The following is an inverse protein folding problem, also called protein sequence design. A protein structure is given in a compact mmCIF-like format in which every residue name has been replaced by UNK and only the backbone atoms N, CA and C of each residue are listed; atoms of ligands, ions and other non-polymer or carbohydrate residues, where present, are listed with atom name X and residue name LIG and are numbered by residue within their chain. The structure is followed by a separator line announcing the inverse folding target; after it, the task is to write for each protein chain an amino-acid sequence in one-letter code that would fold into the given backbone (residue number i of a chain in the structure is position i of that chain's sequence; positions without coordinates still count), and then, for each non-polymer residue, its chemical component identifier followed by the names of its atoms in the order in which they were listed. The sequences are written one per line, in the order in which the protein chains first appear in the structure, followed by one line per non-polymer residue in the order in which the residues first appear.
data_IF_682584653909
#
_entry.id   IF_682584653909
#
_cell.length_a   1.000
_cell.length_b   1.000
_cell.length_c   1.000
_cell.angle_alpha   90.00
_cell.angle_beta   90.00
_cell.angle_gamma   90.00
#
_symmetry.space_group_name_H-M   'P 1'
#
loop_
_entity.id
_entity.type
_entity.pdbx_description
1 polymer ?
#
# COMPACT_ATOMS: atom_id res chain seq x y z
N UNK A 1 24.59 8.63 27.40
CA UNK A 1 23.29 9.03 28.08
C UNK A 1 22.43 8.51 27.16
N UNK A 2 21.58 7.47 28.06
CA UNK A 2 20.01 7.15 27.75
C UNK A 2 19.11 7.47 26.63
N UNK A 3 18.91 6.84 26.28
CA UNK A 3 17.89 7.44 25.12
C UNK A 3 16.16 7.50 25.24
N UNK A 4 15.63 8.52 24.69
CA UNK A 4 14.49 8.57 25.49
C UNK A 4 13.38 6.88 25.26
N UNK A 5 12.76 6.74 26.17
CA UNK A 5 11.72 5.67 26.41
C UNK A 5 10.16 6.22 25.40
N UNK A 6 10.09 5.30 24.89
CA UNK A 6 8.60 5.50 23.73
C UNK A 6 8.35 3.86 23.96
N UNK A 7 6.67 3.94 23.90
CA UNK A 7 6.29 2.94 23.30
C UNK A 7 5.89 2.38 21.94
N UNK A 8 6.08 0.97 21.59
CA UNK A 8 6.51 0.17 20.36
C UNK A 8 5.67 -1.29 20.34
N UNK A 9 5.10 -1.28 19.12
CA UNK A 9 4.49 -3.00 18.65
C UNK A 9 5.46 -3.77 18.86
N UNK A 10 5.93 -5.16 19.12
CA UNK A 10 6.64 -5.62 19.16
C UNK A 10 6.06 -7.29 19.12
N UNK A 11 6.51 -8.21 18.34
CA UNK A 11 6.16 -9.82 18.49
C UNK A 11 7.55 -10.96 18.21
N UNK A 12 7.26 -11.72 19.10
CA UNK A 12 8.26 -12.34 19.17
C UNK A 12 8.08 -13.82 18.94
N UNK A 13 6.66 -14.17 18.19
CA UNK A 13 6.53 -15.29 17.25
C UNK A 13 5.70 -15.05 16.54
N UNK A 14 5.64 -16.01 15.18
CA UNK A 14 4.96 -15.55 14.05
C UNK A 14 3.14 -16.14 14.59
N UNK A 15 2.28 -15.42 14.13
CA UNK A 15 0.86 -15.61 14.79
C UNK A 15 -0.03 -14.66 13.98
N UNK A 16 -0.92 -14.99 14.69
CA UNK A 16 -2.41 -13.68 14.57
C UNK A 16 -2.08 -12.54 15.43
N UNK A 17 -3.08 -11.56 15.22
CA UNK A 17 -3.34 -9.97 15.87
C UNK A 17 -2.75 -10.32 17.40
N UNK A 18 -3.19 -11.65 18.15
CA UNK A 18 -2.92 -11.48 19.54
C UNK A 18 -1.80 -11.54 19.97
N UNK A 19 -0.43 -12.16 18.91
CA UNK A 19 1.24 -11.86 19.15
C UNK A 19 1.77 -10.30 19.27
N UNK A 20 0.77 -9.08 19.07
CA UNK A 20 1.62 -8.16 19.13
C UNK A 20 1.36 -7.80 20.87
N UNK A 21 2.28 -7.20 20.96
CA UNK A 21 2.53 -6.64 22.23
C UNK A 21 3.12 -4.80 22.06
N UNK A 22 1.84 -4.33 23.00
CA UNK A 22 2.89 -2.88 23.09
C UNK A 22 3.53 -2.67 24.68
N UNK A 23 4.79 -1.93 24.15
CA UNK A 23 6.02 -2.53 25.14
C UNK A 23 6.55 -0.91 25.23
N UNK A 24 7.41 -1.10 26.54
CA UNK A 24 8.16 0.37 26.15
C UNK A 24 9.79 -0.44 25.73
N UNK A 25 10.18 0.92 24.82
CA UNK A 25 10.91 0.78 23.96
C UNK A 25 12.14 1.81 24.48
N UNK A 26 13.73 1.41 24.66
CA UNK A 26 14.66 2.52 24.84
C UNK A 26 14.95 2.91 22.81
N UNK A 27 14.73 3.73 22.64
CA UNK A 27 15.48 4.21 21.35
C UNK A 27 16.62 4.95 21.80
N UNK A 28 17.57 4.74 21.15
CA UNK A 28 18.67 5.20 20.79
C UNK A 28 18.68 6.18 19.70
N UNK A 29 20.17 7.27 20.21
CA UNK A 29 20.20 8.53 19.47
C UNK A 29 20.04 7.91 18.26
N UNK A 30 19.52 9.09 17.30
CA UNK A 30 20.22 8.89 15.55
C UNK A 30 21.48 8.29 15.40
N UNK A 31 22.10 7.58 14.66
CA UNK A 31 22.99 7.22 13.96
C UNK A 31 23.79 8.22 13.24
N UNK A 32 25.23 8.54 12.62
CA UNK A 32 25.28 8.96 11.29
C UNK A 32 24.39 8.79 10.34
N UNK A 33 24.16 10.02 9.60
CA UNK A 33 23.00 9.44 8.62
C UNK A 33 21.26 9.50 8.39
N UNK A 34 21.18 9.63 9.83
CA UNK A 34 19.96 9.06 10.21
C UNK A 34 18.63 10.06 10.73
N UNK A 35 18.03 10.33 11.02
CA UNK A 35 16.63 11.06 11.75
C UNK A 35 16.11 10.51 12.79
N UNK A 36 15.67 10.81 13.40
CA UNK A 36 14.79 10.80 14.85
C UNK A 36 13.63 11.23 14.34
N UNK A 37 12.58 10.23 13.80
CA UNK A 37 11.17 11.05 13.68
C UNK A 37 9.99 10.56 15.29
N UNK A 38 9.72 11.46 15.49
CA UNK A 38 8.29 11.67 16.69
C UNK A 38 7.32 11.28 15.62
N UNK A 39 6.36 10.21 15.33
CA UNK A 39 5.47 9.69 14.83
C UNK A 39 3.96 10.27 15.51
N UNK A 40 3.28 10.70 14.52
CA UNK A 40 2.41 11.87 14.50
C UNK A 40 1.00 11.20 13.81
N UNK A 41 1.32 9.79 12.82
CA UNK A 41 0.38 9.24 12.36
C UNK A 41 1.43 7.74 11.87
N UNK A 42 1.02 6.52 11.95
CA UNK A 42 1.09 4.94 10.99
C UNK A 42 0.23 4.50 10.44
N UNK A 43 1.07 4.16 8.76
CA UNK A 43 -0.17 3.58 8.14
C UNK A 43 -0.20 1.86 8.22
N UNK A 44 -1.17 1.38 7.99
CA UNK A 44 -1.14 -0.45 8.31
C UNK A 44 -1.36 -0.69 6.94
N UNK A 45 -0.53 -1.78 6.73
CA UNK A 45 -0.81 -1.79 5.68
C UNK A 45 -1.06 -3.77 5.80
N UNK A 46 -1.39 -4.38 4.32
CA UNK A 46 -1.34 -5.62 3.90
C UNK A 46 -0.46 -6.25 4.51
N UNK A 47 1.04 -6.13 4.02
CA UNK A 47 2.24 -5.98 4.17
C UNK A 47 2.89 -6.83 5.91
N UNK A 48 2.04 -5.99 6.68
CA UNK A 48 2.31 -5.97 7.86
C UNK A 48 1.48 -7.33 8.54
N UNK A 49 0.73 -7.86 8.21
CA UNK A 49 0.22 -8.79 8.58
C UNK A 49 0.52 -10.55 7.38
N UNK A 50 1.69 -9.81 6.49
CA UNK A 50 2.48 -11.08 6.03
C UNK A 50 3.88 -11.13 7.11
N UNK A 51 4.33 -10.08 7.23
CA UNK A 51 5.48 -10.03 8.64
C UNK A 51 4.97 -10.73 9.59
N UNK A 52 4.03 -10.45 10.55
CA UNK A 52 3.70 -11.04 11.81
C UNK A 52 2.89 -12.43 11.55
N UNK A 53 2.72 -12.69 10.27
CA UNK A 53 2.29 -14.65 9.99
C UNK A 53 3.40 -15.34 9.85
N UNK A 54 4.51 -14.33 9.01
CA UNK A 54 5.87 -15.45 8.53
C UNK A 54 5.43 -15.76 7.28
N UNK A 55 4.68 -15.23 6.67
CA UNK A 55 4.49 -15.47 4.96
C UNK A 55 5.72 -14.98 4.55
N UNK A 56 6.42 -13.47 4.87
CA UNK A 56 7.21 -12.94 4.86
C UNK A 56 8.31 -13.16 5.45
N UNK A 57 9.74 -13.35 5.72
CA UNK A 57 10.47 -13.66 6.72
C UNK A 57 11.00 -12.77 7.15
N UNK A 58 11.16 -12.54 8.72
CA UNK A 58 11.67 -11.67 9.32
C UNK A 58 12.19 -12.21 10.70
N UNK A 59 13.11 -11.30 10.83
CA UNK A 59 13.93 -11.74 12.43
C UNK A 59 13.10 -11.72 13.35
N UNK A 60 12.97 -12.35 14.46
CA UNK A 60 12.34 -12.31 15.66
C UNK A 60 12.73 -11.86 16.95
N UNK A 61 12.93 -11.43 17.99
CA UNK A 61 11.73 -10.30 18.09
C UNK A 61 11.81 -9.03 17.13
N UNK A 62 10.82 -8.90 16.42
CA UNK A 62 10.69 -7.73 15.40
C UNK A 62 10.22 -6.59 15.79
N UNK A 63 9.78 -5.70 15.84
CA UNK A 63 8.56 -4.50 15.18
C UNK A 63 7.83 -4.65 14.20
N UNK A 64 6.89 -3.64 13.73
CA UNK A 64 5.64 -4.04 13.14
C UNK A 64 5.77 -2.92 11.86
N UNK A 65 5.00 -2.47 11.17
CA UNK A 65 5.04 -1.53 10.35
C UNK A 65 5.82 -0.85 9.42
N UNK A 66 5.41 -0.26 8.15
CA UNK A 66 6.53 0.08 7.29
C UNK A 66 6.61 1.83 7.09
N UNK A 67 5.43 2.51 7.20
CA UNK A 67 5.20 3.61 6.86
C UNK A 67 4.76 4.51 8.03
N UNK A 68 5.22 5.50 8.18
CA UNK A 68 4.26 6.75 8.98
C UNK A 68 5.29 8.07 8.54
N UNK A 69 4.08 9.21 9.42
CA UNK A 69 3.89 10.56 9.06
C UNK A 69 4.81 11.03 10.41
N UNK A 70 5.69 12.04 11.01
CA UNK A 70 5.78 12.86 12.02
C UNK A 70 6.56 13.59 11.96
N UNK A 71 7.61 13.91 13.12
CA UNK A 71 8.37 15.70 13.16
C UNK A 71 9.68 15.15 13.63
N UNK A 72 10.38 15.52 12.76
CA UNK A 72 11.83 15.29 13.02
C UNK A 72 12.35 15.69 14.37
N UNK A 73 12.68 14.90 15.50
CA UNK A 73 13.61 15.29 17.19
C UNK A 73 14.85 15.10 17.31
N UNK A 74 15.30 14.59 15.95
CA UNK A 74 17.31 14.66 16.51
C UNK A 74 17.39 14.47 14.69
N UNK A 75 18.85 15.08 14.65
CA UNK A 75 19.68 14.54 13.67
C UNK A 75 20.76 13.74 13.61
N UNK A 76 21.41 13.09 13.07
CA UNK A 76 22.71 12.46 12.96
C UNK A 76 23.78 12.80 12.23
N UNK A 77 24.82 12.80 12.66
CA UNK A 77 25.86 13.22 11.89
C UNK A 77 25.91 13.28 10.50
N UNK A 78 25.97 14.28 9.54
CA UNK A 78 25.69 14.23 8.77
C UNK A 78 25.32 14.02 7.80
N UNK A 79 23.54 14.21 8.30
CA UNK A 79 22.37 14.93 7.41
C UNK A 79 22.57 16.34 7.34
N UNK A 80 22.03 16.27 5.92
CA UNK A 80 21.90 17.55 5.23
C UNK A 80 20.93 17.67 4.47
N UNK A 81 20.09 19.31 4.36
CA UNK A 81 18.58 18.89 3.64
C UNK A 81 17.50 19.38 4.63
N UNK A 82 17.95 18.93 5.85
CA UNK A 82 16.82 18.02 7.10
C UNK A 82 16.53 19.40 7.83
N UNK A 83 15.79 19.46 8.96
CA UNK A 83 16.17 20.33 10.28
C UNK A 83 14.53 19.34 11.35
N UNK A 84 15.44 19.88 12.51
CA UNK A 84 14.55 19.56 13.79
C UNK A 84 13.36 20.02 13.71
N UNK A 85 12.43 19.69 14.26
CA UNK A 85 10.60 20.56 13.79
C UNK A 85 10.19 20.20 12.51
N UNK A 86 10.71 19.97 11.24
CA UNK A 86 10.40 19.40 9.94
C UNK A 86 9.39 18.28 9.75
N UNK A 87 8.09 18.27 9.15
CA UNK A 87 7.59 17.41 8.94
C UNK A 87 7.71 16.60 7.98
N UNK A 88 8.21 14.81 8.29
CA UNK A 88 8.51 14.41 7.40
C UNK A 88 7.27 13.35 7.14
N UNK A 89 7.39 12.35 6.34
CA UNK A 89 7.63 11.08 5.94
C UNK A 89 8.08 10.04 5.96
N UNK A 90 7.58 8.68 5.58
CA UNK A 90 8.97 7.77 5.05
C UNK A 90 7.77 6.50 4.79
N UNK A 91 8.52 5.74 3.83
CA UNK A 91 8.14 4.15 3.75
C UNK A 91 9.62 4.04 3.88
N UNK A 92 9.84 2.68 4.56
CA UNK A 92 10.82 1.62 4.65
C UNK A 92 10.68 0.36 4.51
N UNK A 93 12.07 -0.70 4.39
CA UNK A 93 11.85 -1.97 4.18
C UNK A 93 11.71 -2.95 5.42
N UNK A 94 12.45 -2.09 6.22
CA UNK A 94 12.64 -2.71 7.52
C UNK A 94 11.27 -2.46 8.74
N UNK A 95 10.85 -3.25 8.81
CA UNK A 95 9.44 -3.30 9.80
C UNK A 95 9.91 -2.44 10.91
N UNK A 96 9.15 -1.79 11.60
CA UNK A 96 9.49 -1.18 13.15
C UNK A 96 8.55 0.37 13.23
N UNK A 97 7.73 0.44 11.97
CA UNK A 97 6.96 1.76 12.53
C UNK A 97 5.96 1.45 13.21
N UNK A 98 4.90 0.93 14.02
CA UNK A 98 4.59 0.95 14.72
C UNK A 98 4.99 1.44 16.34
N UNK A 99 5.59 2.43 16.32
CA UNK A 99 6.22 3.38 17.34
C UNK A 99 5.64 4.33 17.53
N UNK A 100 6.27 5.46 18.87
CA UNK A 100 6.06 6.50 19.13
C UNK A 100 7.38 7.24 17.95
N UNK A 101 8.27 6.28 18.56
CA UNK A 101 9.80 7.33 18.10
C UNK A 101 10.63 6.00 17.07
N UNK A 102 11.28 6.71 15.81
CA UNK A 102 11.77 5.90 15.17
C UNK A 102 13.00 6.27 14.40
N UNK A 103 14.29 5.77 14.52
CA UNK A 103 15.45 6.57 13.88
C UNK A 103 15.09 5.87 12.46
N UNK A 104 14.83 6.72 11.40
CA UNK A 104 15.17 6.53 10.07
C UNK A 104 16.15 6.95 9.05
N UNK A 105 16.71 6.25 8.27
CA UNK A 105 18.02 6.74 7.19
C UNK A 105 16.78 8.06 6.83
N UNK A 106 18.26 8.68 6.96
CA UNK A 106 17.55 10.48 6.32
C UNK A 106 17.57 10.48 4.62
N UNK A 107 18.05 9.60 4.16
CA UNK A 107 17.43 9.46 2.45
C UNK A 107 16.72 8.81 2.19
N UNK A 108 15.31 8.22 3.54
CA UNK A 108 13.88 7.56 3.34
C UNK A 108 12.99 8.49 3.61
N UNK A 109 13.33 9.93 4.19
CA UNK A 109 12.56 10.29 4.35
C UNK A 109 11.74 11.61 3.61
N UNK A 110 10.48 11.80 3.21
CA UNK A 110 10.67 12.76 2.33
C UNK A 110 9.64 14.05 3.40
N UNK A 111 9.92 15.72 2.68
CA UNK A 111 9.08 16.41 3.64
C UNK A 111 7.59 16.42 2.97
N UNK A 112 6.94 16.64 3.84
CA UNK A 112 5.58 16.24 3.82
C UNK A 112 5.08 18.03 3.51
N UNK A 113 4.45 17.97 2.38
CA UNK A 113 3.95 19.65 1.80
C UNK A 113 2.69 20.11 2.56
N UNK A 114 2.79 21.52 2.13
CA UNK A 114 2.01 22.38 2.76
C UNK A 114 0.13 21.88 2.06
N UNK A 115 -0.96 21.51 2.98
CA UNK A 115 -2.40 21.56 3.18
C UNK A 115 -2.14 19.76 2.66
N UNK A 116 -1.41 19.22 2.86
CA UNK A 116 -1.18 17.53 3.08
C UNK A 116 -1.05 17.18 4.89
N UNK A 117 -2.16 16.21 5.36
CA UNK A 117 -1.79 15.82 7.04
C UNK A 117 -1.40 15.29 7.09
N UNK A 118 -0.51 15.20 8.71
CA UNK A 118 -0.11 13.87 8.67
C UNK A 118 -0.06 12.55 8.71
N UNK A 119 -1.60 12.45 9.21
CA UNK A 119 -2.59 11.01 8.87
C UNK A 119 -2.62 11.17 7.20
N UNK A 120 -2.70 11.64 6.66
CA UNK A 120 -2.55 11.99 4.39
C UNK A 120 -1.34 11.18 4.74
N UNK A 121 -0.21 11.70 4.98
CA UNK A 121 0.99 11.51 4.48
C UNK A 121 1.27 9.45 4.89
N UNK A 122 0.70 9.34 6.35
CA UNK A 122 1.04 8.25 6.94
C UNK A 122 0.70 7.21 5.84
N UNK A 123 -0.67 7.89 5.69
CA UNK A 123 -1.74 6.87 4.49
C UNK A 123 -1.09 6.51 3.19
N UNK A 124 -0.14 7.53 2.94
CA UNK A 124 0.29 7.60 1.27
C UNK A 124 1.51 6.56 1.31
N UNK A 125 2.62 6.97 2.01
CA UNK A 125 3.59 6.62 1.47
C UNK A 125 3.67 5.29 1.20
N UNK A 126 3.11 4.56 1.57
CA UNK A 126 3.39 2.46 1.24
C UNK A 126 2.62 2.66 0.09
N UNK A 127 1.22 3.07 0.53
CA UNK A 127 -0.07 2.74 -0.74
C UNK A 127 0.20 3.48 -1.74
N UNK A 128 0.47 4.87 -1.79
CA UNK A 128 0.36 5.92 -2.61
C UNK A 128 1.42 5.59 -3.61
N UNK A 129 2.77 5.46 -3.48
CA UNK A 129 3.57 5.30 -4.09
C UNK A 129 3.62 3.77 -4.60
N UNK A 130 2.90 3.06 -4.15
CA UNK A 130 2.01 1.54 -4.63
C UNK A 130 1.73 2.12 -5.80
N UNK A 131 0.38 2.51 -5.96
CA UNK A 131 -0.26 2.95 -6.75
C UNK A 131 0.24 3.93 -8.13
N UNK A 132 1.40 4.42 -7.77
CA UNK A 132 2.04 5.11 -8.27
C UNK A 132 3.47 4.57 -9.42
N UNK A 133 3.46 3.58 -8.79
CA UNK A 133 4.86 2.62 -9.51
C UNK A 133 3.77 1.56 -10.47
N UNK A 134 2.42 0.90 -9.69
CA UNK A 134 1.92 0.43 -10.47
C UNK A 134 1.45 0.84 -12.17
N UNK A 135 0.81 2.18 -12.04
CA UNK A 135 0.33 2.64 -13.17
C UNK A 135 1.38 3.82 -13.80
N UNK A 136 2.86 3.94 -13.56
CA UNK A 136 3.49 4.82 -13.89
C UNK A 136 4.40 4.33 -14.41
N UNK A 137 5.29 3.06 -13.95
CA UNK A 137 6.25 2.49 -14.40
C UNK A 137 5.67 0.73 -14.31
N UNK A 138 5.45 -0.17 -13.64
CA UNK A 138 5.32 -1.36 -14.14
C UNK A 138 4.22 -1.42 -15.67
N UNK A 139 3.10 -0.91 -15.89
CA UNK A 139 2.29 -1.25 -16.41
C UNK A 139 2.21 0.88 -16.63
N UNK A 140 2.56 1.92 -18.15
CA UNK A 140 1.97 2.93 -18.05
C UNK A 140 0.64 2.88 -18.75
N UNK A 141 0.02 3.32 -17.72
CA UNK A 141 -1.88 3.49 -18.08
C UNK A 141 -1.89 4.29 -18.46
N UNK A 142 -2.35 4.46 -19.98
CA UNK A 142 -2.80 5.55 -20.86
C UNK A 142 -4.09 5.85 -21.28
N UNK A 143 -4.65 7.15 -21.96
CA UNK A 143 -5.73 6.99 -21.76
C UNK A 143 -6.59 5.97 -22.75
N UNK A 144 -7.85 5.82 -22.72
CA UNK A 144 -8.39 4.93 -23.08
C UNK A 144 -8.08 3.40 -23.13
N UNK A 145 -7.24 2.85 -22.00
CA UNK A 145 -6.95 1.83 -21.51
C UNK A 145 -8.51 1.61 -20.45
N UNK A 146 -8.52 0.30 -20.97
CA UNK A 146 -9.70 -0.53 -19.85
C UNK A 146 -8.56 -1.39 -19.05
N UNK A 147 -9.08 -0.91 -17.59
CA UNK A 147 -7.97 -1.61 -16.39
C UNK A 147 -8.69 -2.26 -15.70
N UNK A 148 -8.66 -3.87 -14.85
CA UNK A 148 -9.55 -4.68 -14.21
C UNK A 148 -8.62 -4.19 -12.48
N UNK A 149 -9.74 -3.88 -11.52
CA UNK A 149 -8.73 -3.39 -10.02
C UNK A 149 -9.48 -4.14 -8.73
N UNK A 150 -8.37 -5.29 -8.40
CA UNK A 150 -9.04 -6.22 -7.50
C UNK A 150 -8.95 -5.31 -6.17
N UNK A 151 -9.81 -5.70 -4.76
CA UNK A 151 -9.80 -4.71 -4.09
C UNK A 151 -10.11 -3.32 -4.15
N UNK A 152 -11.07 -3.00 -4.89
CA UNK A 152 -10.98 -1.28 -5.60
C UNK A 152 -11.57 -0.04 -4.50
N UNK A 153 -12.02 -0.66 -3.36
CA UNK A 153 -12.36 0.03 -2.10
C UNK A 153 -11.32 -0.13 -1.01
N UNK A 154 -10.33 -0.81 -1.08
CA UNK A 154 -9.28 -0.58 -0.09
C UNK A 154 -8.31 0.33 -0.43
N UNK A 155 -7.26 0.57 0.68
CA UNK A 155 -5.93 1.86 0.52
C UNK A 155 -5.36 1.87 -0.84
N UNK A 156 -4.85 0.62 -1.03
CA UNK A 156 -4.37 1.10 -2.65
C UNK A 156 -5.10 1.04 -3.61
N UNK A 157 -6.41 0.10 -3.61
CA UNK A 157 -7.25 0.44 -4.78
C UNK A 157 -7.94 1.67 -4.96
N UNK A 158 -8.19 2.18 -3.93
CA UNK A 158 -9.18 3.98 -4.36
C UNK A 158 -8.09 4.52 -4.22
N UNK A 159 -7.14 5.01 -4.12
CA UNK A 159 -6.07 5.77 -4.90
C UNK A 159 -5.56 4.99 -6.23
N UNK A 160 -5.69 4.01 -6.71
CA UNK A 160 -5.62 3.53 -8.18
C UNK A 160 -6.19 4.10 -8.81
N UNK A 161 -7.46 3.62 -8.30
CA UNK A 161 -8.93 3.88 -9.75
C UNK A 161 -8.95 5.38 -9.58
N UNK A 162 -8.63 6.44 -8.70
CA UNK A 162 -8.45 7.39 -8.68
C UNK A 162 -7.66 8.06 -9.54
N UNK A 163 -6.59 7.86 -9.12
CA UNK A 163 -4.96 8.16 -10.30
C UNK A 163 -5.49 7.66 -11.87
N UNK A 164 -5.80 6.42 -11.81
CA UNK A 164 -5.99 5.77 -13.06
C UNK A 164 -7.28 6.46 -13.97
N UNK A 165 -8.52 7.23 -13.68
CA UNK A 165 -9.07 7.81 -13.62
C UNK A 165 -8.32 9.08 -14.25
N UNK A 166 -7.92 9.61 -13.70
CA UNK A 166 -7.28 10.83 -14.02
C UNK A 166 -6.23 10.96 -14.95
N UNK A 167 -5.48 9.67 -15.18
CA UNK A 167 -5.23 9.79 -16.21
C UNK A 167 -6.38 8.97 -17.83
N UNK A 168 -7.36 8.74 -18.01
CA UNK A 168 -7.82 9.00 -18.60
C UNK A 168 -8.51 7.58 -19.19
N UNK A 169 -8.17 6.48 -18.21
CA UNK A 169 -8.32 4.88 -18.36
C UNK A 169 -10.01 4.53 -17.64
N UNK A 170 -10.20 3.64 -18.20
CA UNK A 170 -11.77 2.94 -18.05
C UNK A 170 -11.19 1.94 -16.61
N UNK A 171 -11.78 2.13 -15.50
CA UNK A 171 -11.72 1.17 -14.79
C UNK A 171 -12.82 0.55 -14.14
N UNK A 172 -12.68 -1.01 -14.27
CA UNK A 172 -13.90 -1.74 -13.45
C UNK A 172 -13.01 -2.09 -12.17
N UNK A 173 -13.95 -1.91 -11.54
CA UNK A 173 -13.23 -2.54 -9.72
C UNK A 173 -14.50 -3.96 -9.15
N UNK A 174 -13.09 -4.38 -8.51
CA UNK A 174 -13.87 -5.88 -8.08
C UNK A 174 -13.85 -5.42 -6.39
N UNK A 175 -15.01 -5.38 -5.86
CA UNK A 175 -15.04 -5.35 -4.30
C UNK A 175 -15.95 -6.73 -3.68
N UNK A 176 -15.56 -6.73 -2.04
CA UNK A 176 -16.60 -7.56 -1.94
C UNK A 176 -18.08 -7.32 -0.96
N UNK A 177 -18.83 -5.92 -1.62
CA UNK A 177 -20.22 -5.61 -0.92
C UNK A 177 -20.59 -4.87 -2.09
N UNK A 178 -22.27 -4.28 -1.38
CA UNK A 178 -22.86 -3.24 -2.15
C UNK A 178 -21.80 -2.21 -1.70
N UNK A 179 -22.13 -2.28 -0.10
CA UNK A 179 -21.46 -0.55 0.33
C UNK A 179 -19.91 -0.32 -0.14
N UNK A 180 -19.20 -1.31 -0.28
CA UNK A 180 -18.20 -1.00 -0.79
C UNK A 180 -17.75 -0.77 -2.18
N UNK A 181 -18.84 -1.00 -3.10
CA UNK A 181 -18.91 -1.04 -4.30
C UNK A 181 -19.28 0.48 -4.99
N UNK A 182 -20.14 1.03 -4.23
CA UNK A 182 -20.78 2.44 -3.72
C UNK A 182 -19.82 3.51 -3.72
N UNK A 183 -18.66 2.60 -2.55
CA UNK A 183 -17.39 3.97 -2.62
C UNK A 183 -16.47 3.99 -3.58
N UNK A 184 -16.15 2.26 -4.69
CA UNK A 184 -15.43 2.27 -5.77
C UNK A 184 -16.30 3.34 -6.61
N UNK A 185 -17.30 2.97 -6.69
CA UNK A 185 -17.95 4.96 -7.66
C UNK A 185 -17.48 5.59 -7.84
N UNK A 186 -17.73 6.19 -6.55
CA UNK A 186 -17.48 7.76 -6.48
C UNK A 186 -15.82 7.72 -6.08
N UNK A 187 -15.11 7.27 -6.59
CA UNK A 187 -13.57 7.30 -5.89
C UNK A 187 -12.92 6.65 -7.51
N UNK A 188 -13.83 6.55 -8.59
CA UNK A 188 -13.25 6.69 -10.30
C UNK A 188 -13.25 5.22 -10.81
N UNK A 189 -13.95 4.19 -10.20
CA UNK A 189 -14.43 3.10 -11.01
C UNK A 189 -15.60 3.23 -11.52
N UNK A 190 -15.40 3.16 -13.54
CA UNK A 190 -17.01 3.11 -14.53
C UNK A 190 -17.63 2.12 -13.98
N UNK A 191 -17.19 1.14 -13.66
CA UNK A 191 -17.79 -0.54 -13.45
C UNK A 191 -17.82 -0.69 -12.28
N UNK A 192 -18.56 -1.61 -11.30
CA UNK A 192 -18.31 -2.29 -9.96
C UNK A 192 -18.97 -3.70 -10.40
N UNK A 193 -17.97 -5.06 -10.14
CA UNK A 193 -18.17 -5.72 -9.78
C UNK A 193 -18.22 -6.63 -8.40
N UNK A 194 -19.50 -6.73 -7.69
CA UNK A 194 -19.37 -7.73 -6.69
C UNK A 194 -19.09 -9.40 -6.64
N UNK A 195 -17.19 -9.33 -6.08
CA UNK A 195 -16.86 -10.96 -5.59
C UNK A 195 -18.21 -11.89 -4.96
N UNK A 196 -18.44 -13.04 -5.93
CA UNK A 196 -18.95 -14.16 -4.77
C UNK A 196 -20.49 -14.14 -5.87
N UNK A 197 -20.96 -12.39 -6.20
CA UNK A 197 -22.31 -12.29 -6.82
C UNK A 197 -22.07 -12.07 -8.74
N UNK A 198 -20.98 -11.56 -8.99
CA UNK A 198 -21.05 -11.35 -10.11
C UNK A 198 -19.69 -12.46 -11.09
N UNK A 199 -20.16 -12.70 -11.99
CA UNK A 199 -19.22 -14.11 -12.73
C UNK A 199 -17.94 -13.19 -13.03
N UNK A 200 -16.72 -12.77 -12.87
CA UNK A 200 -16.18 -11.89 -13.10
C UNK A 200 -15.36 -12.20 -14.24
N UNK A 201 -15.23 -13.21 -14.97
CA UNK A 201 -14.67 -13.27 -16.89
C UNK A 201 -15.75 -13.02 -17.52
N UNK A 202 -16.88 -13.50 -17.04
CA UNK A 202 -18.00 -13.01 -18.03
C UNK A 202 -18.82 -11.95 -18.35
N UNK A 203 -18.59 -11.06 -16.84
CA UNK A 203 -18.82 -9.75 -16.79
C UNK A 203 -18.03 -9.00 -17.29
N UNK A 204 -16.82 -8.97 -17.30
CA UNK A 204 -15.51 -8.68 -17.48
C UNK A 204 -15.69 -8.34 -19.52
N UNK A 205 -15.59 -9.64 -19.94
CA UNK A 205 -15.91 -10.03 -21.32
C UNK A 205 -17.00 -9.02 -22.00
N UNK A 206 -17.95 -9.21 -21.28
CA UNK A 206 -19.05 -8.38 -21.53
C UNK A 206 -18.98 -6.83 -22.09
N UNK A 207 -18.47 -5.68 -20.40
CA UNK A 207 -18.04 -4.94 -20.56
C UNK A 207 -16.88 -4.76 -21.35
N UNK A 208 -16.26 -5.59 -22.13
CA UNK A 208 -15.49 -4.95 -23.20
C UNK A 208 -15.26 -5.49 -24.51
N UNK A 209 -16.73 -5.69 -24.69
CA UNK A 209 -17.10 -6.66 -25.93
C UNK A 209 -16.24 -7.50 -26.29
N UNK A 210 -16.17 -8.89 -25.44
CA UNK A 210 -15.01 -9.76 -26.04
C UNK A 210 -13.67 -9.72 -25.78
N UNK A 211 -13.19 -8.00 -25.74
CA UNK A 211 -11.73 -7.70 -26.17
C UNK A 211 -10.50 -8.47 -24.64
N UNK A 212 -11.64 -8.07 -23.79
CA UNK A 212 -10.74 -8.14 -22.22
C UNK A 212 -9.80 -6.53 -21.71
N UNK A 213 -9.63 -6.71 -20.51
CA UNK A 213 -8.97 -5.32 -19.92
C UNK A 213 -7.10 -5.58 -20.76
N UNK A 214 -6.66 -4.01 -20.54
CA UNK A 214 -4.95 -3.93 -20.69
C UNK A 214 -4.18 -4.30 -19.76
N UNK A 215 -4.85 -4.36 -18.65
CA UNK A 215 -4.28 -4.79 -16.72
C UNK A 215 -4.94 -5.22 -16.19
N UNK A 216 -4.45 -6.47 -15.33
CA UNK A 216 -5.56 -6.31 -14.60
C UNK A 216 -4.49 -6.38 -12.71
N UNK A 217 -4.75 -5.43 -11.83
CA UNK A 217 -3.90 -5.04 -10.71
C UNK A 217 -4.62 -6.08 -9.55
N UNK A 218 -3.96 -6.75 -9.31
CA UNK A 218 -4.42 -8.07 -8.30
C UNK A 218 -3.41 -7.90 -6.83
N UNK A 219 -4.47 -7.89 -5.58
CA UNK A 219 -3.91 -7.61 -4.60
C UNK A 219 -4.27 -8.80 -3.76
N UNK A 220 -4.82 -9.70 -4.35
CA UNK A 220 -6.06 -11.05 -3.25
C UNK A 220 -5.18 -12.19 -3.74
N UNK A 221 -4.96 -12.81 -4.99
CA UNK A 221 -3.81 -13.68 -5.10
C UNK A 221 -4.53 -14.62 -4.93
N UNK A 222 -4.26 -15.89 -4.51
CA UNK A 222 -5.24 -17.28 -4.54
C UNK A 222 -6.57 -17.64 -5.30
N UNK A 223 -7.79 -16.38 -4.65
CA UNK A 223 -8.98 -16.71 -5.28
C UNK A 223 -9.24 -15.60 -6.41
N UNK A 224 -8.37 -15.43 -6.76
CA UNK A 224 -8.55 -14.02 -7.65
C UNK A 224 -7.56 -14.48 -9.18
N UNK A 225 -6.76 -15.01 -8.86
CA UNK A 225 -5.54 -15.25 -10.34
C UNK A 225 -5.78 -16.05 -11.38
N UNK A 226 -6.67 -16.96 -11.37
CA UNK A 226 -6.39 -17.63 -12.40
C UNK A 226 -8.10 -16.80 -13.34
N UNK A 227 -9.31 -16.43 -12.53
CA UNK A 227 -10.00 -15.91 -13.53
C UNK A 227 -9.61 -14.45 -13.61
N UNK A 228 -8.94 -13.75 -12.91
CA UNK A 228 -7.94 -12.43 -13.63
C UNK A 228 -7.18 -12.74 -14.99
N UNK A 229 -6.39 -13.84 -15.13
CA UNK A 229 -6.01 -13.96 -16.54
C UNK A 229 -6.65 -14.33 -17.51
N UNK A 230 -8.19 -14.46 -17.27
CA UNK A 230 -8.99 -14.70 -17.93
C UNK A 230 -10.00 -13.71 -18.76
N UNK A 231 -9.83 -12.70 -17.84
CA UNK A 231 -10.00 -11.48 -17.47
C UNK A 231 -9.33 -10.57 -18.83
N UNK A 232 -7.92 -11.09 -19.08
CA UNK A 232 -7.09 -9.62 -19.97
C UNK A 232 -7.07 -10.43 -21.42
N UNK A 233 -7.14 -8.96 -22.28
CA UNK A 233 -6.54 -9.25 -23.64
C UNK A 233 -5.21 -9.80 -24.38
N UNK A 234 -4.94 -10.10 -25.25
CA UNK A 234 -4.38 -10.75 -26.16
C UNK A 234 -3.00 -9.76 -25.63
N UNK A 235 -1.89 -9.99 -25.32
CA UNK A 235 -0.53 -9.32 -25.20
C UNK A 235 -0.68 -8.35 -23.96
N UNK A 236 -2.25 -8.51 -23.22
CA UNK A 236 -1.83 -7.52 -21.92
C UNK A 236 -1.12 -8.08 -20.46
N UNK A 237 -0.98 -7.75 -19.63
CA UNK A 237 -0.61 -7.56 -18.00
C UNK A 237 -1.26 -7.76 -16.89
N UNK A 238 -0.53 -9.28 -16.46
CA UNK A 238 -1.16 -9.04 -15.34
C UNK A 238 0.09 -9.08 -14.20
N UNK A 239 -0.53 -8.04 -13.52
CA UNK A 239 0.07 -7.39 -12.17
C UNK A 239 -0.35 -8.33 -10.63
N UNK A 240 0.18 -9.13 -10.24
CA UNK A 240 0.02 -9.74 -9.17
C UNK A 240 0.71 -8.95 -8.08
N UNK A 241 0.21 -8.12 -7.41
CA UNK A 241 1.30 -7.55 -5.62
C UNK A 241 0.74 -7.46 -4.54
N UNK A 242 -0.14 -8.53 -4.26
CA UNK A 242 -0.46 -9.14 -3.07
C UNK A 242 -1.07 -10.27 -2.98
N UNK A 243 -1.29 -10.71 -1.52
CA UNK A 243 -1.52 -12.23 -0.97
C UNK A 243 -2.81 -12.27 -0.24
N UNK A 244 -3.63 -11.17 -0.04
CA UNK A 244 -4.58 -11.03 1.03
C UNK A 244 -5.83 -12.43 1.46
N UNK A 245 -5.74 -13.43 0.13
CA UNK A 245 -6.44 -14.17 0.12
C UNK A 245 -5.40 -15.64 0.05
N UNK A 246 -4.19 -15.40 0.04
CA UNK A 246 -2.88 -16.36 0.18
C UNK A 246 -2.63 -16.59 -1.13
N UNK A 247 -1.21 -16.81 -1.04
CA UNK A 247 -0.29 -16.85 -2.58
C UNK A 247 -0.87 -17.62 -3.42
N UNK A 248 -0.68 -16.98 -5.21
CA UNK A 248 -1.41 -17.40 -6.22
C UNK A 248 -1.21 -18.87 -6.48
N UNK A 249 -1.50 -19.68 -7.15
CA UNK A 249 -0.90 -20.72 -7.33
C UNK A 249 0.20 -20.81 -8.12
N UNK A 250 1.06 -21.74 -8.35
CA UNK A 250 1.94 -22.29 -9.14
C UNK A 250 1.06 -22.50 -10.67
N UNK A 251 1.46 -21.91 -11.49
CA UNK A 251 1.36 -21.70 -13.17
C UNK A 251 2.34 -22.21 -13.93
N UNK A 252 1.74 -23.07 -14.77
CA UNK A 252 3.28 -23.30 -16.02
C UNK A 252 2.91 -22.05 -16.70
N UNK A 253 4.16 -21.55 -17.82
CA UNK A 253 4.61 -20.34 -18.34
C UNK A 253 3.13 -20.73 -19.92
N UNK A 254 2.83 -21.78 -19.98
CA UNK A 254 2.23 -22.60 -20.95
C UNK A 254 0.50 -21.26 -20.74
N UNK A 255 -0.13 -21.61 -19.61
CA UNK A 255 -0.97 -20.86 -19.41
C UNK A 255 -1.62 -19.19 -20.22
N UNK A 256 -0.09 -18.43 -20.27
CA UNK A 256 0.33 -17.30 -20.60
C UNK A 256 -0.05 -17.56 -22.04
N UNK A 257 0.49 -18.77 -22.94
CA UNK A 257 0.71 -18.67 -24.19
C UNK A 257 -0.94 -19.29 -24.77
N UNK A 258 -1.57 -19.91 -23.59
CA UNK A 258 -3.06 -20.01 -24.47
C UNK A 258 -3.86 -18.83 -23.96
N UNK A 259 -3.47 -18.20 -23.12
CA UNK A 259 -4.42 -16.90 -23.29
C UNK A 259 -4.02 -15.37 -24.17
N UNK A 260 -3.25 -16.03 -25.20
CA UNK A 260 -3.22 -14.85 -25.85
C UNK A 260 -1.97 -13.70 -25.54
N UNK A 261 -0.38 -15.03 -25.17
CA UNK A 261 0.67 -14.03 -24.49
C UNK A 261 0.96 -12.82 -23.95
N UNK A 262 0.18 -13.89 -22.54
CA UNK A 262 0.25 -12.53 -21.71
C UNK A 262 1.49 -12.19 -20.98
N UNK A 263 1.33 -11.07 -20.53
CA UNK A 263 2.53 -10.77 -19.60
C UNK A 263 2.27 -11.22 -18.08
N UNK A 264 3.12 -11.88 -17.28
CA UNK A 264 2.76 -11.45 -16.03
C UNK A 264 3.96 -11.24 -14.60
N UNK A 265 3.88 -10.10 -13.84
CA UNK A 265 4.89 -9.89 -13.33
C UNK A 265 4.17 -9.70 -11.57
N UNK A 266 5.29 -9.92 -10.46
CA UNK A 266 4.89 -9.75 -9.11
C UNK A 266 5.99 -8.51 -8.57
N UNK A 267 5.43 -7.29 -8.58
CA UNK A 267 6.28 -6.44 -8.08
C UNK A 267 6.82 -5.96 -6.64
N UNK A 268 7.47 -5.10 -6.22
CA UNK A 268 7.48 -4.57 -5.27
C UNK A 268 7.66 -3.41 -5.03
N UNK A 269 6.93 -3.01 -4.55
CA UNK A 269 7.00 -1.18 -4.24
C UNK A 269 9.22 -0.95 -4.03
N UNK A 270 9.81 -1.84 -2.89
CA UNK A 270 11.14 -1.45 -2.60
C UNK A 270 12.06 -1.42 -3.76
N UNK A 271 11.21 -2.07 -4.77
CA UNK A 271 12.36 -2.40 -6.06
C UNK A 271 12.13 -0.97 -7.01
N UNK A 272 11.04 -0.05 -6.68
CA UNK A 272 10.82 0.75 -7.37
C UNK A 272 11.14 1.96 -6.93
N UNK A 273 11.96 2.08 -5.48
CA UNK A 273 12.57 3.38 -4.46
C UNK A 273 13.52 3.19 -4.11
N UNK A 274 14.92 2.15 -4.82
CA UNK A 274 15.87 2.24 -4.39
C UNK A 274 16.72 2.96 -4.12
N UNK A 275 16.55 4.05 -4.85
CA UNK A 275 17.64 5.31 -5.27
C UNK A 275 16.67 6.20 -4.20
N UNK A 276 17.28 7.35 -3.68
CA UNK A 276 16.58 8.62 -2.98
C UNK A 276 16.13 9.41 -4.24
N UNK A 277 16.53 9.32 -5.20
CA UNK A 277 15.94 9.76 -6.54
C UNK A 277 14.57 9.65 -6.55
N UNK A 278 14.33 8.25 -7.07
CA UNK A 278 13.21 7.43 -7.39
C UNK A 278 12.12 7.95 -5.92
N UNK A 279 12.54 7.57 -4.82
CA UNK A 279 11.68 7.83 -3.68
C UNK A 279 10.90 9.05 -4.03
N UNK A 280 11.83 10.16 -4.35
CA UNK A 280 11.42 12.09 -4.33
C UNK A 280 10.53 11.81 -5.62
N UNK A 281 11.24 11.50 -6.66
CA UNK A 281 10.26 11.43 -8.28
C UNK A 281 8.87 10.97 -7.43
N UNK A 282 9.01 10.06 -7.08
CA UNK A 282 7.63 9.19 -6.62
C UNK A 282 6.30 9.74 -5.90
N UNK A 283 7.23 10.34 -4.74
CA UNK A 283 6.54 11.07 -3.46
C UNK A 283 6.36 12.62 -3.75
N UNK A 284 6.97 13.32 -5.05
CA UNK A 284 6.44 14.49 -5.58
C UNK A 284 5.77 14.32 -6.27
N UNK A 285 5.41 13.22 -7.15
CA UNK A 285 4.25 13.25 -8.08
C UNK A 285 3.10 12.95 -7.38
N UNK A 286 3.35 11.51 -6.80
CA UNK A 286 2.18 11.60 -5.45
C UNK A 286 1.38 12.63 -4.65
N UNK A 287 1.93 13.38 -3.88
CA UNK A 287 1.86 14.86 -3.29
C UNK A 287 1.38 15.81 -4.27
N UNK A 288 1.70 15.79 -5.67
CA UNK A 288 1.10 16.99 -6.51
C UNK A 288 -0.22 16.16 -7.01
N UNK A 289 -0.61 14.94 -7.33
CA UNK A 289 -1.56 14.38 -7.42
C UNK A 289 -2.70 14.77 -6.18
N UNK A 290 -2.34 14.47 -5.65
CA UNK A 290 -3.25 14.93 -3.66
C UNK A 290 -3.46 16.31 -3.93
N UNK A 291 -2.46 17.28 -4.01
CA UNK A 291 -2.88 18.54 -4.04
C UNK A 291 -3.64 19.07 -5.17
N UNK A 292 -3.52 18.97 -6.23
CA UNK A 292 -4.57 18.84 -7.52
C UNK A 292 -5.88 18.03 -7.55
N UNK A 293 -6.30 17.42 -6.57
CA UNK A 293 -7.36 17.09 -5.75
C UNK A 293 -7.69 15.56 -7.13
N UNK A 294 -6.72 15.73 -7.60
CA UNK A 294 -6.58 13.53 -8.54
C UNK A 294 -6.61 12.47 -7.72
N UNK A 295 -6.30 12.55 -6.62
CA UNK A 295 -6.67 11.61 -5.65
C UNK A 295 -6.36 12.01 -3.98
N UNK A 296 -8.18 11.79 -3.92
CA UNK A 296 -8.38 12.28 -2.76
C UNK A 296 -7.67 10.93 -1.25
N UNK A 297 -7.14 10.82 -0.61
CA UNK A 297 -6.83 10.02 0.67
C UNK A 297 -7.97 9.80 1.69
N UNK A 298 -8.37 8.42 1.54
CA UNK A 298 -10.22 8.24 2.11
C UNK A 298 -9.11 7.48 3.45
N UNK A 299 -9.46 7.88 4.82
CA UNK A 299 -8.90 7.30 5.90
C UNK A 299 -9.93 6.84 6.69
N UNK A 300 -10.15 5.54 6.48
CA UNK A 300 -11.74 4.91 6.86
C UNK A 300 -11.36 4.41 8.02
N UNK A 301 -10.30 4.60 8.69
CA UNK A 301 -10.28 4.02 10.16
C UNK A 301 -9.13 4.16 11.01
N UNK A 302 -9.13 4.77 12.12
CA UNK A 302 -7.92 5.12 13.19
C UNK A 302 -8.00 4.55 14.48
N UNK A 303 -6.74 3.94 14.61
CA UNK A 303 -6.94 3.38 16.32
C UNK A 303 -6.07 4.16 16.71
N UNK A 304 -5.61 3.92 17.79
CA UNK A 304 -4.49 4.20 18.70
C UNK A 304 -3.04 2.96 18.91
N UNK A 305 -2.54 3.14 18.61
CA UNK A 305 -1.33 2.54 18.58
C UNK A 305 -1.32 1.17 19.69
N UNK A 306 -1.56 1.11 20.53
CA UNK A 306 -2.22 0.21 21.90
C UNK A 306 -2.98 -0.37 21.03
N UNK A 307 -3.76 -0.21 20.36
CA UNK A 307 -5.10 -1.21 19.38
C UNK A 307 -4.52 -1.43 18.18
N UNK A 308 -3.22 -1.71 17.97
CA UNK A 308 -2.49 -2.27 16.70
C UNK A 308 -3.16 -3.32 16.16
N UNK A 309 -3.50 -4.78 16.90
CA UNK A 309 -3.99 -5.84 17.35
C UNK A 309 -5.61 -5.74 16.55
N UNK A 310 -6.81 -5.08 16.88
CA UNK A 310 -7.63 -5.12 16.24
C UNK A 310 -7.89 -4.06 14.94
N UNK A 311 -6.54 -3.39 14.67
CA UNK A 311 -6.60 -3.07 13.16
C UNK A 311 -6.42 -4.14 12.34
N UNK A 312 -5.75 -4.83 12.79
CA UNK A 312 -5.11 -5.93 12.23
C UNK A 312 -6.40 -6.75 12.34
N UNK A 313 -7.06 -7.63 13.39
CA UNK A 313 -8.34 -8.29 13.25
C UNK A 313 -9.44 -7.76 12.04
N UNK A 314 -9.39 -6.04 11.86
CA UNK A 314 -10.52 -5.62 11.06
C UNK A 314 -10.04 -5.25 9.57
N UNK A 315 -8.89 -5.29 9.58
CA UNK A 315 -8.05 -4.98 8.05
C UNK A 315 -8.30 -7.18 7.80
N UNK A 316 -7.72 -8.02 8.27
CA UNK A 316 -8.01 -9.39 7.68
C UNK A 316 -9.41 -9.77 7.48
N UNK A 317 -10.35 -9.22 8.75
CA UNK A 317 -11.44 -9.71 8.46
C UNK A 317 -12.76 -8.50 7.47
N UNK A 318 -12.06 -7.97 6.43
CA UNK A 318 -12.15 -7.42 5.41
C UNK A 318 -13.13 -6.14 5.91
N UNK A 319 -13.02 -5.47 6.99
CA UNK A 319 -14.31 -4.71 7.57
C UNK A 319 -13.79 -3.59 7.27
N UNK A 320 -12.53 -3.35 6.34
CA UNK A 320 -11.93 -1.81 6.21
C UNK A 320 -12.54 -1.60 5.22
N UNK A 321 -12.33 -0.49 4.88
CA UNK A 321 -12.65 0.30 3.95
C UNK A 321 -11.60 1.39 3.97
N UNK A 322 -11.02 2.03 2.47
CA UNK A 322 -9.54 2.62 2.35
C UNK A 322 -8.38 2.84 3.40
N UNK A 323 -7.80 3.47 3.78
CA UNK A 323 -6.67 3.16 4.77
C UNK A 323 -6.62 3.11 5.94
N UNK A 324 -6.06 2.55 6.99
CA UNK A 324 -6.19 2.63 8.05
C UNK A 324 -4.46 2.75 8.81
N UNK A 325 -5.11 4.32 9.89
CA UNK A 325 -4.07 4.58 10.33
C UNK A 325 -4.11 4.13 11.67
N UNK A 326 -2.68 4.00 12.80
CA UNK A 326 -2.40 3.96 14.04
C UNK A 326 -2.31 5.39 14.56
N UNK A 327 -2.49 5.66 15.62
CA UNK A 327 -2.07 7.44 16.15
C UNK A 327 -1.26 6.89 17.71
N UNK A 328 -0.21 7.42 17.36
CA UNK A 328 0.54 7.35 18.63
C UNK A 328 -0.15 7.65 20.07
#
# INVERSE_FOLDING_TARGET
MLGAMSQAIRFYAHGGPEVLRLEEAQQAKPAAHEVQVRHTAIGVNYIDVYDRTGLYPCNLPSGLGREAAGIITALGRGVRGLKVGERVAYVYSTPGAYSELRNVAAERVVKVPRGVSDEQAAALMLKGLTAHFLLRRTYRVARGDTILVHAAAGGVGLILCQWAKALGAKVIGVVGSEAKADIARKHGCKHVLISGRDALVSSVRTLTKDVGVTVVYDAVGKDTFMDSLDCIRRLGMMVSYGNASGPPPAISPLELTKRGSLYLTRPSLFNYIVSREELALGARELFAAVRAGKVKVVIGQKYPLSRAADAHRDLEGRRTTGSTVLVP
#
